data_IF_348896891285
#
_entry.id   IF_348896891285
#
_cell.length_a   1.000
_cell.length_b   1.000
_cell.length_c   1.000
_cell.angle_alpha   90.00
_cell.angle_beta   90.00
_cell.angle_gamma   90.00
#
_symmetry.space_group_name_H-M   'P 1'
#
loop_
_entity.id
_entity.type
_entity.pdbx_description
1 polymer ?
#
# COMPACT_ATOMS: atom_id res chain seq x y z
N UNK A 1 -3.81 -8.07 -21.53
CA UNK A 1 -2.50 -8.30 -21.37
C UNK A 1 -1.88 -7.48 -20.36
N UNK A 2 -1.75 -8.39 -19.36
CA UNK A 2 -1.08 -8.05 -18.09
C UNK A 2 0.65 -7.45 -18.15
N UNK A 3 0.69 -5.55 -17.69
CA UNK A 3 2.05 -5.28 -17.63
C UNK A 3 2.70 -6.13 -16.09
N UNK A 4 3.90 -6.20 -16.72
CA UNK A 4 4.79 -6.33 -15.27
C UNK A 4 5.75 -5.33 -15.11
N UNK A 5 6.07 -4.96 -14.02
CA UNK A 5 6.85 -3.74 -13.48
C UNK A 5 8.39 -3.71 -13.92
N UNK A 6 8.95 -5.10 -14.39
CA UNK A 6 9.99 -5.57 -14.75
C UNK A 6 10.46 -5.05 -16.26
N UNK A 7 8.79 -4.13 -17.33
CA UNK A 7 8.84 -3.74 -18.62
C UNK A 7 9.16 -2.55 -18.45
N UNK A 8 9.14 -1.98 -17.24
CA UNK A 8 9.31 -0.36 -17.16
C UNK A 8 10.95 0.09 -16.72
N UNK A 9 11.24 1.32 -17.39
CA UNK A 9 11.86 1.68 -17.02
C UNK A 9 12.36 2.03 -15.75
N UNK A 10 13.50 1.99 -15.41
CA UNK A 10 13.86 0.97 -13.92
C UNK A 10 13.66 2.53 -12.86
N UNK A 11 13.89 3.80 -13.14
CA UNK A 11 13.60 4.79 -12.84
C UNK A 11 11.70 5.08 -12.52
N UNK A 12 10.86 4.37 -13.53
CA UNK A 12 9.67 4.62 -13.61
C UNK A 12 8.96 3.37 -12.65
N UNK A 13 9.31 2.40 -11.98
CA UNK A 13 9.09 1.43 -11.18
C UNK A 13 8.81 2.44 -9.37
N UNK A 14 7.84 2.08 -9.13
CA UNK A 14 6.97 2.37 -8.09
C UNK A 14 8.36 2.68 -6.59
N UNK A 15 9.27 1.28 -6.36
CA UNK A 15 9.93 1.70 -5.62
C UNK A 15 11.20 2.72 -6.07
N UNK A 16 11.48 2.91 -7.11
CA UNK A 16 12.69 3.61 -7.41
C UNK A 16 11.98 5.17 -7.26
N UNK A 17 10.49 5.70 -7.95
CA UNK A 17 10.13 6.87 -7.70
C UNK A 17 10.10 6.89 -6.85
N UNK A 18 10.06 5.60 -5.61
CA UNK A 18 9.74 6.40 -3.91
C UNK A 18 10.97 6.93 -3.67
N UNK A 19 11.97 6.35 -3.55
CA UNK A 19 13.36 6.99 -3.24
C UNK A 19 14.02 8.14 -4.04
N UNK A 20 13.52 8.13 -5.18
CA UNK A 20 13.84 9.31 -6.08
C UNK A 20 13.04 10.60 -5.45
N UNK A 21 11.68 10.33 -5.63
CA UNK A 21 10.90 11.40 -5.27
C UNK A 21 10.42 11.65 -4.23
N UNK A 22 10.33 11.11 -3.27
CA UNK A 22 10.01 10.68 -1.93
C UNK A 22 7.81 10.53 -2.13
N UNK A 23 7.53 10.16 -0.97
CA UNK A 23 6.07 9.80 -1.18
C UNK A 23 5.31 10.34 -1.77
N UNK A 24 5.25 11.75 -1.40
CA UNK A 24 4.05 12.91 -1.76
C UNK A 24 3.69 13.05 -3.30
N UNK A 25 4.95 12.37 -3.97
CA UNK A 25 5.02 12.31 -5.51
C UNK A 25 4.14 10.92 -5.80
N UNK A 26 4.06 10.00 -5.19
CA UNK A 26 3.45 8.33 -5.76
C UNK A 26 1.67 8.93 -5.72
N UNK A 27 0.93 8.37 -6.68
CA UNK A 27 -0.04 7.94 -6.42
C UNK A 27 -0.63 6.85 -5.14
N UNK A 28 -1.69 6.58 -4.51
CA UNK A 28 -2.00 5.63 -3.92
C UNK A 28 -1.80 4.41 -4.51
N UNK A 29 -2.38 3.77 -5.59
CA UNK A 29 -1.99 3.00 -6.48
C UNK A 29 -0.42 2.16 -5.97
N UNK A 30 0.19 3.39 -6.52
CA UNK A 30 1.67 2.91 -6.09
C UNK A 30 1.97 2.77 -4.97
N UNK A 31 1.96 3.05 -3.84
CA UNK A 31 2.36 3.33 -2.79
C UNK A 31 2.27 1.44 -2.36
N UNK A 32 0.48 1.71 -2.66
CA UNK A 32 -0.10 -0.14 -2.09
C UNK A 32 0.67 -1.07 -2.72
N UNK A 33 1.40 -0.81 -4.75
CA UNK A 33 1.57 -1.45 -5.25
C UNK A 33 3.31 -2.30 -4.00
N UNK A 34 3.64 -1.15 -3.88
CA UNK A 34 5.17 -1.42 -2.89
C UNK A 34 4.89 -2.43 -1.87
N UNK A 35 3.74 -1.98 -0.85
CA UNK A 35 3.60 -2.63 0.02
C UNK A 35 3.22 -3.90 -0.22
N UNK A 36 2.58 -4.26 -1.34
CA UNK A 36 2.20 -5.67 -2.01
C UNK A 36 3.21 -6.29 -2.48
N UNK A 37 3.93 -5.68 -3.19
CA UNK A 37 5.75 -6.09 -3.19
C UNK A 37 5.59 -6.71 -4.37
N UNK A 38 5.19 -8.47 -4.57
CA UNK A 38 4.75 -8.55 -5.82
C UNK A 38 3.15 -9.20 -6.24
N UNK A 39 3.03 -9.41 -7.69
CA UNK A 39 1.76 -9.45 -8.58
C UNK A 39 1.14 -10.69 -7.57
N UNK A 40 0.15 -11.21 -8.76
CA UNK A 40 0.40 -12.69 -8.49
C UNK A 40 0.01 -12.97 -10.13
N UNK A 41 0.06 -14.70 -10.53
CA UNK A 41 0.32 -15.23 -11.98
C UNK A 41 -0.91 -14.39 -12.66
N UNK A 42 -0.38 -13.75 -13.92
CA UNK A 42 -0.98 -13.67 -14.58
C UNK A 42 -1.40 -12.38 -14.53
N UNK A 43 -1.39 -11.34 -13.08
CA UNK A 43 -1.51 -10.30 -12.63
C UNK A 43 0.28 -9.41 -12.06
N UNK A 44 -0.02 -8.11 -13.09
CA UNK A 44 0.42 -7.18 -12.03
C UNK A 44 0.29 -6.52 -10.92
N UNK A 45 1.50 -6.40 -9.79
CA UNK A 45 1.18 -5.77 -8.39
C UNK A 45 0.13 -4.66 -8.76
N UNK A 46 0.54 -3.75 -9.80
CA UNK A 46 -0.11 -2.73 -9.87
C UNK A 46 -1.73 -2.88 -10.24
N UNK A 47 -1.98 -4.15 -10.84
CA UNK A 47 -3.76 -4.27 -11.00
C UNK A 47 -3.96 -4.88 -10.00
N UNK A 48 -3.26 -5.55 -9.14
CA UNK A 48 -3.71 -6.34 -7.91
C UNK A 48 -3.96 -4.36 -7.08
N UNK A 49 -2.97 -4.07 -6.79
CA UNK A 49 -3.08 -2.86 -6.06
C UNK A 49 -4.98 -1.87 -6.43
N UNK A 50 -4.98 -1.68 -8.21
CA UNK A 50 -5.93 -0.89 -8.46
C UNK A 50 -7.25 -1.97 -8.10
N UNK A 51 -7.03 -2.76 -8.42
CA UNK A 51 -8.54 -4.07 -7.91
C UNK A 51 -8.88 -3.67 -6.24
N UNK A 52 -8.12 -3.96 -5.91
CA UNK A 52 -8.05 -3.48 -3.94
C UNK A 52 -8.80 -2.29 -3.86
N UNK A 53 -8.06 -1.39 -4.37
CA UNK A 53 -8.54 -0.10 -4.08
C UNK A 53 -10.47 0.33 -4.31
N UNK A 54 -10.43 -0.08 -5.52
CA UNK A 54 -11.55 -0.67 -6.32
C UNK A 54 -12.60 -1.60 -5.34
N UNK A 55 -12.45 -2.28 -4.87
CA UNK A 55 -13.21 -2.87 -3.93
C UNK A 55 -13.76 -2.30 -2.58
N UNK A 56 -12.36 -1.62 -2.33
CA UNK A 56 -12.56 -1.27 -1.34
C UNK A 56 -13.50 0.33 -1.02
N UNK A 57 -13.46 0.69 -1.94
CA UNK A 57 -14.65 1.90 -2.86
C UNK A 57 -15.96 1.21 -2.87
N UNK A 58 -16.45 0.03 -3.51
CA UNK A 58 -17.29 -0.46 -3.63
C UNK A 58 -18.23 -0.56 -1.96
N UNK A 59 -17.32 -1.11 -0.97
CA UNK A 59 -17.52 -1.63 0.08
C UNK A 59 -18.05 -0.64 1.12
N UNK A 60 -17.08 0.43 0.93
CA UNK A 60 -17.28 1.72 1.36
C UNK A 60 -17.15 3.15 0.51
N UNK A 61 -18.29 3.50 -0.26
CA UNK A 61 -18.14 4.55 -1.27
C UNK A 61 -17.75 5.67 -0.46
N UNK A 62 -16.92 6.46 -0.76
CA UNK A 62 -16.09 7.69 0.07
C UNK A 62 -15.47 7.34 0.66
N UNK A 63 -15.29 6.28 1.34
CA UNK A 63 -14.41 6.08 2.71
C UNK A 63 -12.48 5.84 1.97
N UNK A 64 -12.56 5.49 1.27
CA UNK A 64 -10.97 5.71 0.18
C UNK A 64 -10.39 4.93 0.70
N UNK A 65 -9.37 5.13 1.63
CA UNK A 65 -8.07 4.57 2.10
C UNK A 65 -8.76 4.10 3.38
N UNK A 66 -9.13 4.87 4.02
CA UNK A 66 -9.64 4.37 5.18
C UNK A 66 -10.31 2.47 5.41
N UNK A 67 -10.74 1.87 3.72
CA UNK A 67 -11.64 1.04 3.61
C UNK A 67 -10.61 -0.21 4.16
N UNK A 68 -9.17 0.42 3.62
CA UNK A 68 -8.13 -0.55 3.73
C UNK A 68 -8.01 -1.05 5.69
N UNK A 69 -8.24 -0.65 6.23
CA UNK A 69 -7.81 -0.85 7.77
C UNK A 69 -8.71 -1.92 7.93
N UNK A 70 -9.92 -2.21 7.79
CA UNK A 70 -10.75 -3.12 7.56
C UNK A 70 -10.65 -4.68 6.77
N UNK A 71 -9.63 -4.96 6.13
CA UNK A 71 -9.25 -6.18 5.42
C UNK A 71 -9.61 -7.35 6.15
N UNK A 72 -9.64 -7.52 7.50
CA UNK A 72 -9.46 -8.50 7.93
C UNK A 72 -10.92 -9.11 8.03
N UNK A 73 -11.80 -8.08 7.97
CA UNK A 73 -12.93 -8.39 8.28
C UNK A 73 -14.05 -8.53 7.21
N UNK A 74 -13.29 -8.49 6.21
CA UNK A 74 -13.74 -8.66 4.86
C UNK A 74 -13.96 -10.39 4.45
N UNK A 75 -14.70 -10.93 3.61
CA UNK A 75 -14.93 -12.23 3.80
C UNK A 75 -13.69 -12.70 2.19
N UNK A 76 -13.10 -13.72 2.80
CA UNK A 76 -11.93 -13.96 1.71
C UNK A 76 -12.53 -14.87 0.00
N UNK A 77 -13.95 -14.91 0.51
CA UNK A 77 -13.88 -14.94 -0.97
C UNK A 77 -14.55 -13.98 -1.74
N UNK A 78 -14.11 -13.29 -0.71
CA UNK A 78 -14.80 -11.49 -1.97
C UNK A 78 -13.56 -10.88 -2.14
N UNK A 79 -12.52 -11.45 -1.39
CA UNK A 79 -10.92 -10.52 -1.42
C UNK A 79 -10.50 -10.88 -2.90
N UNK A 80 -9.36 -9.66 -3.60
CA UNK A 80 -9.14 -9.38 -5.10
C UNK A 80 -8.15 -10.82 -4.86
N UNK A 81 -7.86 -11.39 -6.22
CA UNK A 81 -7.51 -12.27 -6.69
C UNK A 81 -6.30 -11.75 -6.79
N UNK A 82 -5.39 -12.39 -6.18
CA UNK A 82 -3.87 -12.17 -5.58
C UNK A 82 -3.37 -11.60 -4.53
N UNK A 83 -4.51 -11.36 -3.68
CA UNK A 83 -4.50 -11.02 -2.20
C UNK A 83 -4.54 -11.99 -1.40
N UNK A 84 -3.54 -12.70 -0.99
CA UNK A 84 -3.49 -14.14 0.18
C UNK A 84 -3.55 -13.52 1.95
N UNK A 85 -3.25 -14.17 2.39
CA UNK A 85 -3.24 -13.61 3.77
C UNK A 85 -1.94 -12.94 4.12
N UNK A 86 -0.94 -13.33 3.76
CA UNK A 86 0.22 -12.60 3.86
C UNK A 86 0.38 -11.20 3.24
N UNK A 87 -0.04 -10.81 2.52
CA UNK A 87 -0.15 -9.30 1.92
C UNK A 87 -1.60 -8.71 2.51
N UNK A 88 -2.27 -9.14 2.95
CA UNK A 88 -3.57 -8.64 3.84
C UNK A 88 -2.24 -8.13 5.18
N UNK A 89 -2.17 -9.08 5.96
CA UNK A 89 -1.09 -9.02 6.72
C UNK A 89 0.06 -7.52 7.12
N UNK A 90 0.55 -7.23 5.57
CA UNK A 90 1.40 -6.40 5.05
C UNK A 90 0.68 -5.13 4.78
N UNK A 91 -0.06 -4.99 4.49
CA UNK A 91 -0.69 -3.92 4.60
C UNK A 91 -1.76 -3.41 5.69
N UNK A 92 -2.48 -4.07 6.33
CA UNK A 92 -2.83 -3.88 7.61
C UNK A 92 -1.22 -3.52 8.83
N UNK A 93 -0.60 -4.37 8.75
CA UNK A 93 0.69 -3.94 9.99
C UNK A 93 1.46 -2.23 9.23
N UNK A 94 1.10 -2.34 8.35
CA UNK A 94 1.97 -0.88 7.50
C UNK A 94 0.99 0.19 8.02
N UNK A 95 -0.27 0.15 7.12
CA UNK A 95 -1.17 0.71 7.61
C UNK A 95 -1.37 1.22 8.96
N UNK A 96 -1.34 0.49 10.04
CA UNK A 96 -1.42 0.55 11.48
C UNK A 96 0.17 1.41 11.91
N UNK A 97 1.14 1.05 11.60
CA UNK A 97 2.18 1.35 11.94
C UNK A 97 2.05 2.85 11.45
N UNK A 98 2.07 3.44 10.20
CA UNK A 98 1.40 4.61 9.66
C UNK A 98 0.49 5.81 11.38
N UNK A 99 -0.69 5.09 11.46
CA UNK A 99 -1.54 5.62 11.94
C UNK A 99 -0.91 5.97 13.47
N UNK A 100 -0.17 4.52 14.05
CA UNK A 100 0.67 5.09 15.33
C UNK A 100 2.08 6.27 14.98
N UNK A 101 2.38 6.33 14.36
CA UNK A 101 3.48 6.95 13.58
C UNK A 101 2.86 8.57 13.70
N UNK A 102 2.03 8.47 13.44
CA UNK A 102 1.41 10.17 12.91
C UNK A 102 0.60 10.46 14.20
N UNK A 103 0.11 9.67 15.40
CA UNK A 103 -0.56 10.25 16.44
C UNK A 103 0.55 10.36 17.40
N UNK A 104 1.73 9.36 17.47
CA UNK A 104 3.00 9.36 18.24
C UNK A 104 2.85 11.27 18.96
N UNK A 105 3.26 11.34 20.11
CA UNK A 105 3.84 13.30 20.48
C UNK A 105 5.21 13.58 19.64
N UNK A 106 5.04 14.22 19.35
CA UNK A 106 6.19 14.84 19.11
C UNK A 106 7.16 15.60 20.69
N UNK A 107 8.35 14.74 20.40
CA UNK A 107 9.12 15.21 21.73
C UNK A 107 10.02 15.87 21.59
N UNK A 108 10.30 16.98 21.73
CA UNK A 108 11.68 18.10 21.72
C UNK A 108 12.84 17.68 21.86
N UNK A 109 13.26 16.68 23.15
CA UNK A 109 14.19 16.36 22.97
C UNK A 109 14.46 15.49 21.78
N UNK A 110 13.39 14.32 21.60
CA UNK A 110 14.03 13.45 20.65
C UNK A 110 14.38 13.94 19.27
N UNK A 111 13.70 15.47 19.35
CA UNK A 111 13.96 15.94 17.45
C UNK A 111 15.20 17.06 17.94
N UNK A 112 16.01 17.26 18.98
CA UNK A 112 16.86 17.59 19.57
C UNK A 112 17.95 17.19 20.02
N UNK A 113 18.00 15.56 20.21
CA UNK A 113 19.07 14.53 20.18
C UNK A 113 18.86 13.72 19.15
N UNK A 114 19.17 13.68 18.05
CA UNK A 114 18.65 12.79 17.43
C UNK A 114 19.15 10.86 18.02
N UNK A 115 20.11 11.18 18.87
CA UNK A 115 20.62 9.62 19.53
C UNK A 115 20.19 8.94 20.52
N UNK A 116 18.87 10.39 20.82
CA UNK A 116 18.18 9.49 22.31
C UNK A 116 17.17 8.43 21.50
#
# INVERSE_FOLDING_TARGET
MTASLKRLPEADRPRERLLRLGPEKLTDVELLAILLGTGSRGRSVIEVARDLLHHCEAKDPGGGLRALLHLRDVDKKELVKGLGPAKVCTILAGLHLGLRAAAAPIRQVELSNPRA
#
